data_IF_085064673786
#
_entry.id   IF_085064673786
#
_cell.length_a   1.000
_cell.length_b   1.000
_cell.length_c   1.000
_cell.angle_alpha   90.00
_cell.angle_beta   90.00
_cell.angle_gamma   90.00
#
_symmetry.space_group_name_H-M   'P 1'
#
loop_
_entity.id
_entity.type
_entity.pdbx_description
1 polymer ?
#
# COMPACT_ATOMS: atom_id res chain seq x y z
N UNK A 1 -0.83 17.91 27.21
CA UNK A 1 -0.69 18.21 25.45
C UNK A 1 -0.84 19.15 25.03
N UNK A 2 -2.02 20.33 25.29
CA UNK A 2 -2.01 21.60 25.13
C UNK A 2 -3.20 21.33 23.91
N UNK A 3 -3.86 20.04 22.91
CA UNK A 3 -4.66 20.27 22.12
C UNK A 3 -6.19 19.84 22.80
N UNK A 4 -7.00 20.31 22.16
CA UNK A 4 -8.81 19.98 22.67
C UNK A 4 -9.04 18.54 22.32
N UNK A 5 -8.48 17.40 21.62
CA UNK A 5 -8.44 16.13 21.28
C UNK A 5 -7.27 15.53 20.49
N UNK A 6 -7.14 13.99 20.98
CA UNK A 6 -5.88 13.51 20.57
C UNK A 6 -5.86 13.57 19.30
N UNK A 7 -6.82 13.49 18.11
CA UNK A 7 -6.83 13.71 16.67
C UNK A 7 -5.71 15.54 16.17
N UNK A 8 -6.09 16.53 17.19
CA UNK A 8 -5.40 17.48 17.01
C UNK A 8 -3.70 17.36 17.09
N UNK A 9 -3.71 16.62 18.46
CA UNK A 9 -2.17 16.24 19.00
C UNK A 9 -2.08 15.41 17.61
N UNK A 10 -2.46 14.44 17.00
CA UNK A 10 -1.91 13.78 15.82
C UNK A 10 -1.51 13.70 15.07
N UNK A 11 -2.48 15.22 14.46
CA UNK A 11 -2.29 15.50 12.71
C UNK A 11 -1.63 16.67 13.10
N UNK A 12 -1.20 16.94 13.91
CA UNK A 12 -0.37 18.76 13.96
C UNK A 12 0.99 18.69 13.39
N UNK A 13 1.63 17.56 13.07
CA UNK A 13 2.69 17.47 12.44
C UNK A 13 3.06 16.72 11.10
N UNK A 14 1.58 16.69 11.07
CA UNK A 14 1.24 15.77 8.89
C UNK A 14 1.06 16.87 8.74
N UNK A 15 0.71 16.13 7.22
CA UNK A 15 0.85 17.62 6.03
C UNK A 15 -0.60 18.17 5.94
N UNK A 16 -1.49 17.37 6.63
CA UNK A 16 -3.12 17.80 6.92
C UNK A 16 -3.07 18.93 7.99
N UNK A 17 -1.92 19.33 9.02
CA UNK A 17 -1.80 19.98 10.30
C UNK A 17 -2.80 20.45 11.20
N UNK A 18 -4.30 19.72 10.40
CA UNK A 18 -5.52 19.86 11.51
C UNK A 18 -6.19 18.83 11.32
N UNK A 19 -7.45 18.52 12.22
CA UNK A 19 -8.24 17.82 11.93
C UNK A 19 -9.53 18.10 11.30
N UNK A 20 -9.16 19.26 11.28
CA UNK A 20 -10.56 20.32 10.16
C UNK A 20 -10.27 20.19 8.61
N UNK A 21 -8.52 20.23 8.45
CA UNK A 21 -8.10 20.43 7.23
C UNK A 21 -8.27 18.75 6.59
N UNK A 22 -8.77 17.14 7.56
CA UNK A 22 -8.62 15.86 7.11
C UNK A 22 -10.36 15.79 6.74
N UNK A 23 -11.40 16.15 7.83
CA UNK A 23 -12.32 15.86 7.83
C UNK A 23 -12.90 17.29 6.39
N UNK A 24 -12.17 18.48 6.06
CA UNK A 24 -12.63 18.96 4.59
C UNK A 24 -11.83 18.18 3.66
N UNK A 25 -11.55 17.17 3.43
CA UNK A 25 -10.90 16.39 2.27
C UNK A 25 -11.80 15.17 2.11
N UNK A 26 -11.61 14.72 3.31
CA UNK A 26 -12.84 13.37 3.36
C UNK A 26 -14.65 14.06 3.11
N UNK A 27 -14.78 14.70 3.69
CA UNK A 27 -16.13 15.34 3.13
C UNK A 27 -16.20 15.64 1.60
N UNK A 28 -15.42 16.56 1.00
CA UNK A 28 -15.16 16.65 -0.47
C UNK A 28 -15.38 15.08 -0.83
N UNK A 29 -14.35 14.35 -0.56
CA UNK A 29 -14.20 13.36 -1.30
C UNK A 29 -15.33 12.01 -1.21
N UNK A 30 -16.22 12.57 0.04
CA UNK A 30 -17.39 11.59 0.30
C UNK A 30 -18.51 11.99 -0.33
N UNK A 31 -18.25 13.45 -0.87
CA UNK A 31 -18.92 13.87 -1.76
C UNK A 31 -19.32 13.30 -3.25
N UNK A 32 -17.98 13.77 -3.96
CA UNK A 32 -17.42 13.25 -5.14
C UNK A 32 -18.43 11.44 -5.67
N UNK A 33 -17.83 10.77 -4.59
CA UNK A 33 -17.93 9.37 -4.68
C UNK A 33 -19.66 8.66 -4.17
N UNK A 34 -20.27 9.47 -3.88
CA UNK A 34 -21.14 9.12 -3.70
C UNK A 34 -21.86 8.91 -4.34
N UNK A 35 -22.37 9.88 -6.02
CA UNK A 35 -23.10 9.19 -6.85
C UNK A 35 -22.92 7.80 -7.47
N UNK A 36 -21.47 7.23 -7.33
CA UNK A 36 -21.05 6.64 -8.34
C UNK A 36 -21.09 4.97 -7.22
N UNK A 37 -21.05 4.89 -5.95
CA UNK A 37 -20.59 4.27 -5.12
C UNK A 37 -22.56 3.71 -4.65
N UNK A 38 -23.24 4.73 -4.79
CA UNK A 38 -24.93 4.38 -4.84
C UNK A 38 -25.52 3.49 -5.83
N UNK A 39 -24.79 4.00 -7.18
CA UNK A 39 -24.63 2.88 -8.32
C UNK A 39 -24.50 1.42 -8.28
N UNK A 40 -22.96 1.33 -7.47
CA UNK A 40 -22.69 0.46 -7.23
C UNK A 40 -23.34 -0.86 -6.59
N UNK A 41 -23.67 -0.12 -5.49
CA UNK A 41 -24.41 -0.82 -4.47
C UNK A 41 -25.71 -1.44 -5.12
N UNK A 42 -26.81 -0.67 -5.92
CA UNK A 42 -27.90 -0.77 -6.37
C UNK A 42 -27.41 -2.12 -7.57
N UNK A 43 -26.21 -1.83 -8.26
CA UNK A 43 -26.03 -3.24 -9.29
C UNK A 43 -25.73 -4.69 -8.10
N UNK A 44 -25.44 -4.46 -6.90
CA UNK A 44 -25.12 -5.78 -5.77
C UNK A 44 -26.29 -6.06 -5.73
N UNK A 45 -27.38 -5.41 -4.57
CA UNK A 45 -28.81 -5.42 -4.86
C UNK A 45 -29.33 -5.69 -5.65
N UNK A 46 -29.31 -5.77 -7.14
CA UNK A 46 -30.21 -5.99 -8.61
C UNK A 46 -29.71 -7.40 -8.89
N UNK A 47 -28.17 -8.08 -8.48
CA UNK A 47 -27.64 -8.96 -8.70
C UNK A 47 -28.24 -9.76 -8.12
N UNK A 48 -28.42 -9.67 -6.57
CA UNK A 48 -28.80 -10.67 -5.23
C UNK A 48 -30.31 -10.85 -5.91
N UNK A 49 -31.13 -9.54 -5.94
CA UNK A 49 -32.52 -10.48 -6.16
C UNK A 49 -32.52 -11.19 -7.91
N UNK A 50 -31.91 -10.72 -8.80
CA UNK A 50 -31.93 -11.36 -9.51
C UNK A 50 -31.84 -13.05 -9.68
N UNK A 51 -30.77 -13.24 -8.44
CA UNK A 51 -29.80 -15.07 -8.54
C UNK A 51 -30.39 -15.96 -7.30
N UNK A 52 -31.05 -14.70 -6.65
CA UNK A 52 -32.03 -15.88 -4.92
C UNK A 52 -33.45 -15.69 -5.04
N UNK A 53 -33.99 -14.81 -6.24
CA UNK A 53 -35.17 -14.00 -6.38
C UNK A 53 -35.84 -13.52 -5.42
N UNK A 54 -36.89 -12.21 -5.41
CA UNK A 54 -37.28 -11.24 -4.83
C UNK A 54 -37.81 -11.53 -3.09
N UNK A 55 -38.04 -12.69 -2.71
CA UNK A 55 -38.10 -12.92 -1.53
C UNK A 55 -36.91 -13.01 -0.69
N UNK A 56 -35.76 -13.41 -0.77
CA UNK A 56 -34.53 -13.30 -0.32
C UNK A 56 -34.17 -12.37 0.74
N UNK A 57 -35.05 -11.52 0.72
CA UNK A 57 -34.84 -10.23 1.42
C UNK A 57 -33.68 -9.38 0.93
N UNK A 58 -33.43 -7.95 1.73
CA UNK A 58 -32.75 -6.89 0.68
C UNK A 58 -30.90 -7.31 0.89
N UNK A 59 -29.86 -6.70 0.25
CA UNK A 59 -28.66 -6.26 0.27
C UNK A 59 -28.36 -6.65 1.74
N UNK A 60 -27.69 -7.23 2.63
CA UNK A 60 -27.14 -7.35 4.03
C UNK A 60 -24.99 -6.87 4.01
N UNK A 61 -24.66 -6.45 4.21
CA UNK A 61 -23.17 -6.31 4.87
C UNK A 61 -22.65 -7.95 4.70
N UNK A 62 -22.59 -8.89 4.47
CA UNK A 62 -21.69 -9.94 4.88
C UNK A 62 -22.44 -10.69 3.41
N UNK A 63 -22.94 -10.10 2.39
CA UNK A 63 -23.06 -10.48 1.30
C UNK A 63 -22.56 -9.71 0.23
N UNK A 64 -22.06 -8.76 0.62
CA UNK A 64 -21.17 -8.06 -0.31
C UNK A 64 -20.02 -8.82 -1.14
N UNK A 65 -19.10 -9.16 -0.57
CA UNK A 65 -18.04 -9.83 -1.02
C UNK A 65 -18.11 -11.20 -2.00
N UNK A 66 -19.48 -11.93 -1.55
CA UNK A 66 -19.76 -12.57 -2.64
C UNK A 66 -20.45 -12.63 -3.57
N UNK A 67 -21.19 -11.84 -3.93
CA UNK A 67 -21.87 -10.76 -4.94
C UNK A 67 -21.08 -10.34 -6.27
N UNK A 68 -20.28 -9.39 -5.35
CA UNK A 68 -19.34 -8.81 -5.77
C UNK A 68 -17.96 -10.22 -6.95
N UNK A 69 -17.86 -10.75 -5.56
CA UNK A 69 -16.85 -11.94 -6.42
C UNK A 69 -17.23 -12.57 -7.44
N UNK A 70 -18.96 -12.92 -7.45
CA UNK A 70 -19.70 -13.97 -8.96
C UNK A 70 -19.58 -12.56 -10.05
N UNK A 71 -19.84 -11.66 -9.72
CA UNK A 71 -19.87 -10.50 -10.90
C UNK A 71 -18.79 -10.29 -11.44
N UNK A 72 -17.66 -10.04 -10.25
CA UNK A 72 -16.21 -10.09 -11.54
C UNK A 72 -16.01 -11.23 -11.84
N UNK A 73 -16.28 -12.56 -11.76
CA UNK A 73 -15.50 -13.20 -12.30
C UNK A 73 -16.71 -14.01 -13.82
N UNK A 74 -17.71 -13.56 -13.58
CA UNK A 74 -18.78 -13.55 -14.45
C UNK A 74 -18.69 -13.07 -15.59
N UNK A 75 -18.62 -11.39 -15.14
CA UNK A 75 -18.39 -10.64 -16.54
C UNK A 75 -16.97 -10.38 -16.82
N UNK A 76 -15.71 -11.17 -16.93
CA UNK A 76 -14.54 -11.19 -17.35
C UNK A 76 -14.28 -12.44 -17.77
N UNK A 77 -14.99 -13.66 -17.28
CA UNK A 77 -14.53 -15.09 -17.22
C UNK A 77 -13.08 -15.23 -16.51
N UNK A 78 -13.04 -14.53 -15.20
CA UNK A 78 -11.48 -14.68 -14.48
C UNK A 78 -11.65 -15.58 -13.61
N UNK A 79 -10.63 -16.90 -13.57
CA UNK A 79 -11.03 -18.01 -12.55
C UNK A 79 -9.54 -17.75 -12.03
N UNK A 80 -9.69 -17.22 -10.81
CA UNK A 80 -8.32 -17.14 -9.57
C UNK A 80 -7.46 -18.34 -9.69
N UNK A 81 -7.68 -19.63 -9.93
CA UNK A 81 -6.52 -20.56 -10.15
C UNK A 81 -5.79 -20.33 -11.57
N UNK A 82 -6.24 -20.11 -12.48
CA UNK A 82 -5.64 -19.91 -13.69
C UNK A 82 -4.84 -18.42 -13.58
N UNK A 83 -5.31 -17.39 -12.92
CA UNK A 83 -4.54 -16.19 -12.64
C UNK A 83 -3.13 -16.81 -11.98
N UNK A 84 -3.48 -17.26 -10.61
CA UNK A 84 -2.14 -17.40 -9.55
C UNK A 84 -1.40 -19.02 -10.28
N UNK A 85 -1.86 -19.15 -11.85
CA UNK A 85 -0.91 -20.41 -12.36
C UNK A 85 0.50 -19.27 -13.05
N UNK A 86 0.27 -18.39 -13.20
CA UNK A 86 1.29 -17.16 -13.44
C UNK A 86 2.08 -16.58 -12.81
N UNK A 87 2.05 -16.55 -11.41
CA UNK A 87 2.66 -15.74 -10.22
C UNK A 87 3.20 -17.47 -9.12
N UNK A 88 4.25 -18.06 -9.88
CA UNK A 88 4.94 -19.15 -8.62
C UNK A 88 5.36 -17.49 -8.10
N UNK A 89 6.05 -17.80 -6.30
CA UNK A 89 6.64 -16.88 -5.87
C UNK A 89 7.58 -16.29 -6.14
N UNK A 90 8.72 -17.38 -7.06
CA UNK A 90 9.89 -17.45 -7.53
C UNK A 90 9.86 -16.41 -8.52
N UNK A 91 9.28 -16.81 -9.50
CA UNK A 91 9.10 -15.43 -10.79
C UNK A 91 8.45 -14.19 -10.17
N UNK A 92 7.36 -14.23 -8.96
CA UNK A 92 7.17 -12.83 -8.20
C UNK A 92 8.38 -12.16 -7.36
N UNK A 93 9.45 -12.66 -6.84
CA UNK A 93 10.74 -12.45 -6.12
C UNK A 93 11.21 -11.94 -7.42
N UNK A 94 11.93 -12.30 -8.91
CA UNK A 94 12.55 -12.21 -9.67
C UNK A 94 11.84 -11.45 -10.13
N UNK A 95 10.42 -10.59 -10.62
CA UNK A 95 10.20 -9.72 -10.92
C UNK A 95 10.09 -8.31 -10.16
N UNK A 96 10.46 -8.60 -8.59
CA UNK A 96 11.34 -7.48 -7.96
C UNK A 96 12.61 -7.33 -8.39
N UNK A 97 13.23 -8.23 -8.52
CA UNK A 97 14.78 -7.71 -8.97
C UNK A 97 14.75 -7.49 -9.92
N UNK A 98 14.20 -7.51 -10.83
CA UNK A 98 13.84 -7.16 -12.71
C UNK A 98 13.22 -5.55 -12.53
N UNK A 99 12.55 -5.18 -11.51
CA UNK A 99 11.78 -3.74 -11.85
C UNK A 99 13.32 -2.56 -11.20
N UNK A 100 13.61 -3.30 -10.10
CA UNK A 100 14.52 -2.30 -9.45
C UNK A 100 15.79 -2.62 -10.21
N UNK A 101 16.07 -3.36 -10.99
CA UNK A 101 17.33 -3.15 -11.81
C UNK A 101 16.95 -2.16 -13.19
N UNK A 102 16.09 -2.23 -13.85
CA UNK A 102 15.16 -1.75 -14.66
C UNK A 102 15.12 -0.14 -14.38
N UNK A 103 14.31 0.07 -13.12
CA UNK A 103 14.49 1.99 -12.33
C UNK A 103 15.81 2.22 -12.33
N UNK A 104 16.45 1.77 -11.14
CA UNK A 104 17.57 1.98 -10.40
C UNK A 104 18.86 1.91 -10.80
N UNK A 105 18.56 0.95 -12.28
CA UNK A 105 20.17 0.09 -12.34
C UNK A 105 21.08 -0.60 -11.30
N UNK A 106 20.04 -1.07 -10.08
CA UNK A 106 20.70 -1.55 -8.89
C UNK A 106 20.24 -3.10 -9.20
N UNK A 107 20.84 -3.89 -8.68
CA UNK A 107 20.82 -5.49 -8.60
C UNK A 107 20.52 -5.71 -7.79
N UNK A 108 19.69 -7.00 -6.76
CA UNK A 108 19.57 -7.78 -5.87
C UNK A 108 20.29 -9.08 -6.00
N UNK A 109 20.95 -9.70 -5.13
CA UNK A 109 21.76 -10.60 -5.07
C UNK A 109 21.23 -11.38 -3.69
N UNK A 110 20.92 -12.72 -4.05
CA UNK A 110 20.92 -13.69 -2.44
C UNK A 110 21.94 -13.95 -2.14
N UNK A 111 21.99 -13.54 -0.77
CA UNK A 111 23.35 -14.04 -0.15
C UNK A 111 23.55 -14.91 0.67
N UNK A 112 24.00 -15.73 1.18
CA UNK A 112 24.11 -17.07 2.43
C UNK A 112 23.69 -16.24 3.52
N UNK A 113 23.21 -16.85 4.39
CA UNK A 113 22.65 -16.42 5.87
C UNK A 113 24.37 -17.03 6.29
N UNK A 114 24.64 -16.38 7.57
CA UNK A 114 25.59 -16.66 8.25
C UNK A 114 25.08 -17.79 9.34
N UNK A 115 25.59 -18.38 10.21
CA UNK A 115 25.71 -19.74 11.30
C UNK A 115 24.97 -18.06 12.84
N UNK A 116 23.40 -18.70 12.75
CA UNK A 116 22.89 -18.12 13.77
C UNK A 116 22.41 -16.77 13.15
N UNK A 117 22.35 -15.84 12.51
CA UNK A 117 21.60 -14.76 11.86
C UNK A 117 20.30 -15.01 11.74
N UNK A 118 19.52 -16.31 10.87
CA UNK A 118 18.39 -16.31 10.73
C UNK A 118 17.42 -16.76 11.83
N UNK A 119 16.41 -16.42 11.83
CA UNK A 119 15.44 -16.60 13.15
C UNK A 119 14.39 -17.79 12.66
N UNK A 120 14.49 -18.01 11.22
CA UNK A 120 13.66 -19.37 10.90
C UNK A 120 14.35 -19.88 9.27
N UNK A 121 15.09 -21.21 8.90
CA UNK A 121 15.28 -21.54 7.75
C UNK A 121 14.90 -21.13 6.41
N UNK A 122 12.89 -20.62 6.37
CA UNK A 122 13.29 -20.32 4.91
C UNK A 122 13.16 -19.07 4.68
N UNK A 123 13.63 -18.03 5.96
CA UNK A 123 13.87 -16.81 5.45
C UNK A 123 15.46 -16.82 4.34
N UNK A 124 14.90 -15.53 3.38
CA UNK A 124 16.12 -15.23 2.36
C UNK A 124 16.62 -13.90 2.36
N UNK A 125 17.91 -14.19 2.69
CA UNK A 125 18.47 -12.77 2.54
C UNK A 125 18.91 -12.22 0.96
N UNK A 126 18.93 -10.56 1.29
CA UNK A 126 18.98 -10.40 -0.53
C UNK A 126 20.08 -8.84 0.00
N UNK A 127 20.92 -8.76 -0.89
CA UNK A 127 21.63 -8.02 -0.70
C UNK A 127 21.23 -6.85 -2.15
N UNK A 128 20.95 -5.33 -2.30
CA UNK A 128 20.87 -4.53 -2.95
C UNK A 128 21.96 -3.59 -3.19
N UNK A 129 22.43 -3.96 -4.64
CA UNK A 129 23.78 -3.29 -4.81
C UNK A 129 24.07 -2.11 -5.98
N UNK A 130 24.38 -1.29 -6.08
CA UNK A 130 24.13 -0.26 -6.93
C UNK A 130 25.89 0.32 -7.80
N UNK A 131 26.37 0.27 -8.40
CA UNK A 131 27.61 0.53 -9.11
C UNK A 131 27.85 2.08 -9.00
N UNK A 132 27.07 2.96 -8.87
CA UNK A 132 27.87 4.42 -8.77
C UNK A 132 28.08 4.66 -7.29
N UNK A 133 27.22 3.97 -6.32
CA UNK A 133 27.62 3.67 -4.57
C UNK A 133 28.59 3.82 -4.15
N UNK A 134 30.06 4.34 -3.89
CA UNK A 134 31.29 4.58 -3.78
C UNK A 134 31.60 4.57 -2.42
N UNK A 135 30.41 5.14 -1.36
CA UNK A 135 30.88 5.18 0.26
C UNK A 135 31.22 3.83 0.84
N UNK A 136 32.55 4.18 1.91
CA UNK A 136 32.78 2.97 2.55
C UNK A 136 31.55 2.44 3.40
N UNK A 137 31.49 1.54 3.67
CA UNK A 137 30.36 0.82 4.44
C UNK A 137 31.17 0.04 5.53
N UNK A 138 30.05 0.80 6.94
CA UNK A 138 30.56 0.53 8.18
C UNK A 138 30.52 -1.00 8.56
N UNK A 139 31.24 -1.67 8.88
CA UNK A 139 31.71 -3.17 9.13
C UNK A 139 30.82 -3.59 10.23
N UNK A 140 29.90 -4.32 10.09
CA UNK A 140 28.95 -5.82 10.92
C UNK A 140 29.63 -6.85 11.32
N UNK A 141 30.32 -6.94 12.40
CA UNK A 141 30.73 -8.34 12.87
C UNK A 141 30.39 -9.83 12.59
N UNK A 142 29.29 -9.56 11.34
CA UNK A 142 27.88 -10.59 11.15
C UNK A 142 27.75 -10.39 9.83
N UNK A 143 28.23 -9.73 9.02
CA UNK A 143 28.37 -9.80 8.11
C UNK A 143 29.21 -9.15 6.26
N UNK A 144 30.00 -9.76 5.17
CA UNK A 144 30.86 -9.08 4.56
C UNK A 144 29.90 -8.26 3.70
N UNK A 145 30.30 -6.94 4.08
CA UNK A 145 30.09 -6.03 3.50
C UNK A 145 30.66 -5.14 2.24
N UNK A 146 29.87 -5.09 1.12
CA UNK A 146 30.96 -4.71 -0.05
C UNK A 146 30.76 -3.07 -0.61
N UNK A 147 32.07 -2.72 -1.08
CA UNK A 147 31.26 -1.27 -2.20
C UNK A 147 30.36 -1.30 -2.98
N UNK A 148 29.10 -0.56 -2.68
CA UNK A 148 27.88 -0.79 -3.53
C UNK A 148 27.24 -1.34 -3.10
N UNK A 149 27.17 -1.68 -1.99
CA UNK A 149 25.82 -2.21 -1.55
C UNK A 149 25.22 -0.85 -0.92
N UNK A 150 23.88 -1.15 -1.03
CA UNK A 150 22.84 -0.23 -0.57
C UNK A 150 22.44 -0.66 0.65
N UNK A 151 21.51 -1.73 0.70
CA UNK A 151 20.97 -2.68 2.35
C UNK A 151 20.96 -4.06 2.33
N UNK A 152 20.61 -4.49 3.38
CA UNK A 152 19.94 -5.42 3.18
C UNK A 152 18.43 -5.74 3.32
N UNK A 153 17.84 -7.03 2.97
CA UNK A 153 16.65 -7.46 2.50
C UNK A 153 16.60 -8.84 3.11
N UNK A 154 15.68 -9.16 4.24
CA UNK A 154 15.36 -10.32 4.16
C UNK A 154 13.56 -10.62 3.60
N UNK A 155 13.37 -12.06 3.27
CA UNK A 155 12.27 -11.99 3.12
C UNK A 155 11.76 -13.15 4.01
N UNK A 156 10.31 -13.34 4.62
CA UNK A 156 9.68 -14.33 5.41
C UNK A 156 8.45 -14.28 4.76
N UNK A 157 8.03 -14.87 3.71
CA UNK A 157 7.41 -15.04 2.87
C UNK A 157 6.23 -15.97 2.98
N UNK A 158 6.58 -17.69 3.75
CA UNK A 158 5.37 -18.76 4.04
C UNK A 158 4.97 -18.69 5.26
N UNK A 159 3.86 -18.75 5.57
CA UNK A 159 3.24 -18.89 6.21
C UNK A 159 3.67 -20.05 7.51
N UNK A 160 3.31 -19.70 8.85
CA UNK A 160 3.67 -20.37 10.11
C UNK A 160 2.81 -20.71 11.24
N UNK A 161 2.84 -21.56 11.70
CA UNK A 161 2.30 -20.86 13.34
C UNK A 161 3.34 -20.18 14.40
N UNK A 162 2.04 -19.13 15.04
CA UNK A 162 3.03 -18.71 15.73
C UNK A 162 4.10 -17.45 15.09
N UNK A 163 3.88 -17.02 13.55
CA UNK A 163 4.82 -15.79 13.15
C UNK A 163 3.70 -14.84 12.84
N UNK A 164 4.19 -13.88 13.13
CA UNK A 164 3.08 -12.51 12.86
C UNK A 164 2.17 -12.79 11.66
N UNK A 165 0.80 -12.20 12.25
CA UNK A 165 0.00 -12.46 10.98
C UNK A 165 -0.01 -11.42 9.70
N UNK A 166 -0.23 -11.69 8.04
CA UNK A 166 -0.22 -10.59 7.51
C UNK A 166 0.74 -10.51 6.77
N UNK A 167 0.60 -9.11 5.74
CA UNK A 167 1.83 -8.72 5.66
C UNK A 167 2.66 -7.23 5.97
N UNK A 168 4.16 -7.35 5.97
CA UNK A 168 4.31 -6.07 6.62
C UNK A 168 5.93 -5.95 6.69
N UNK A 169 6.49 -4.78 6.19
CA UNK A 169 7.92 -4.59 6.03
C UNK A 169 8.48 -4.00 7.67
N UNK A 170 9.28 -4.74 8.80
CA UNK A 170 9.99 -4.14 9.33
C UNK A 170 11.26 -3.66 9.24
N UNK A 171 11.56 -2.39 9.32
CA UNK A 171 13.16 -1.67 9.97
C UNK A 171 14.06 -2.45 10.91
N UNK A 172 14.32 -3.76 10.83
CA UNK A 172 15.84 -3.92 11.85
C UNK A 172 17.04 -3.08 12.01
N UNK A 173 17.17 -2.49 11.04
CA UNK A 173 18.17 -1.50 11.36
C UNK A 173 18.00 -0.73 9.99
N UNK A 174 17.98 1.44 10.63
CA UNK A 174 17.91 2.53 10.08
C UNK A 174 19.23 2.85 9.43
N UNK A 175 19.54 3.35 7.82
CA UNK A 175 20.50 3.97 7.64
C UNK A 175 20.75 4.87 8.45
N UNK A 176 22.51 5.70 8.53
CA UNK A 176 22.79 6.61 8.87
C UNK A 176 24.05 6.96 8.17
N UNK A 177 24.54 8.34 8.47
CA UNK A 177 25.77 8.60 8.58
C UNK A 177 26.32 8.38 9.93
N UNK A 178 27.59 7.98 9.64
CA UNK A 178 28.33 7.49 10.98
C UNK A 178 29.75 8.94 11.05
N UNK A 179 30.37 8.87 9.90
CA UNK A 179 31.35 10.08 9.72
C UNK A 179 31.11 9.99 8.62
N UNK A 180 32.30 11.39 8.00
CA UNK A 180 32.29 11.72 6.11
C UNK A 180 32.59 10.81 5.42
N UNK A 181 32.97 10.05 5.88
CA UNK A 181 33.65 8.67 4.86
C UNK A 181 32.23 7.21 4.95
N UNK A 182 31.81 7.22 6.16
CA UNK A 182 31.37 6.38 6.74
C UNK A 182 29.62 6.08 6.59
N UNK A 183 28.91 5.54 6.32
CA UNK A 183 27.49 4.72 6.17
C UNK A 183 27.55 3.51 6.94
N UNK A 184 26.01 3.31 7.83
CA UNK A 184 25.45 2.37 8.15
C UNK A 184 24.39 2.13 7.34
N UNK A 185 24.27 1.41 6.32
CA UNK A 185 23.38 0.36 5.82
C UNK A 185 22.48 -0.16 6.34
N UNK A 186 20.98 0.06 5.54
CA UNK A 186 19.78 -0.04 6.56
C UNK A 186 19.41 -1.49 5.94
N UNK A 187 18.80 -2.23 7.47
CA UNK A 187 18.38 -3.59 7.23
C UNK A 187 17.07 -3.68 7.34
N UNK A 188 16.75 -4.18 6.65
CA UNK A 188 14.83 -4.69 6.64
C UNK A 188 14.46 -5.79 6.35
N UNK A 189 13.22 -6.43 6.99
CA UNK A 189 12.58 -7.64 6.37
C UNK A 189 10.95 -7.39 5.87
N UNK A 190 10.90 -7.95 4.64
CA UNK A 190 9.80 -8.24 4.62
C UNK A 190 8.94 -9.52 4.79
N UNK A 191 8.04 -9.50 5.49
CA UNK A 191 7.30 -10.38 6.41
C UNK A 191 5.66 -10.42 5.97
N UNK A 192 5.72 -11.80 5.04
CA UNK A 192 3.96 -12.39 4.42
C UNK A 192 3.69 -13.72 5.00
N UNK A 193 2.84 -14.11 5.03
CA UNK A 193 1.98 -14.91 4.42
C UNK A 193 1.18 -15.97 3.75
N UNK A 194 2.29 -16.46 2.40
CA UNK A 194 1.37 -17.07 1.55
C UNK A 194 1.66 -18.80 1.68
N UNK A 195 0.78 -19.56 1.62
CA UNK A 195 0.73 -21.07 1.46
C UNK A 195 1.69 -21.43 0.51
N UNK A 196 2.01 -22.51 1.15
CA UNK A 196 2.42 -23.35 -0.29
C UNK A 196 1.48 -24.37 -1.01
N UNK A 197 1.59 -24.74 -1.95
CA UNK A 197 0.24 -25.32 -3.17
C UNK A 197 0.81 -26.41 -2.68
N UNK A 198 -0.98 -27.20 -2.16
CA UNK A 198 -0.76 -28.48 -1.70
C UNK A 198 -0.23 -29.58 -2.55
N UNK A 199 1.10 -30.27 -2.07
CA UNK A 199 1.80 -31.03 -2.92
C UNK A 199 3.04 -30.68 -3.15
N UNK A 200 3.09 -29.47 -2.74
CA UNK A 200 4.51 -28.56 -3.27
C UNK A 200 5.26 -27.80 -2.49
N UNK A 201 6.44 -27.42 -2.25
CA UNK A 201 6.98 -26.65 -1.27
C UNK A 201 7.32 -24.99 -2.15
N UNK A 202 6.77 -24.94 -3.06
CA UNK A 202 6.25 -23.77 -3.87
C UNK A 202 4.98 -22.82 -3.73
N UNK A 203 4.88 -21.86 -3.02
CA UNK A 203 4.19 -21.18 -3.16
C UNK A 203 3.09 -20.16 -4.68
N UNK A 204 2.13 -20.13 -4.67
CA UNK A 204 1.46 -19.88 -5.70
C UNK A 204 0.67 -18.77 -5.44
N UNK A 205 0.99 -17.42 -5.73
CA UNK A 205 0.19 -16.31 -5.45
C UNK A 205 -1.22 -15.83 -6.30
N UNK A 206 -2.69 -15.50 -5.86
CA UNK A 206 -3.23 -14.90 -5.97
C UNK A 206 -2.58 -13.67 -6.82
N UNK A 207 -3.48 -12.67 -7.35
CA UNK A 207 -3.33 -11.99 -7.92
C UNK A 207 -3.10 -10.38 -6.25
N UNK A 208 -4.07 -10.54 -5.62
CA UNK A 208 -4.23 -9.55 -5.15
C UNK A 208 -2.48 -9.37 -3.63
N UNK A 209 -2.22 -11.06 -3.35
CA UNK A 209 -0.96 -11.55 -2.73
C UNK A 209 0.26 -10.69 -3.64
N UNK A 210 0.14 -10.69 -5.27
CA UNK A 210 1.32 -10.07 -5.35
C UNK A 210 1.41 -8.13 -5.62
N UNK A 211 -0.19 -7.73 -5.73
CA UNK A 211 -0.29 -6.16 -5.00
C UNK A 211 0.43 -6.36 -3.76
N UNK A 212 -0.18 -6.86 -3.08
CA UNK A 212 0.34 -6.84 -1.38
C UNK A 212 2.05 -6.83 -1.24
N UNK A 213 2.75 -8.00 -2.51
CA UNK A 213 4.15 -7.94 -2.01
C UNK A 213 4.79 -6.69 -2.56
N UNK A 214 4.06 -6.27 -3.55
CA UNK A 214 4.76 -5.01 -4.06
C UNK A 214 4.88 -3.44 -3.39
N UNK A 215 3.40 -3.67 -2.94
CA UNK A 215 3.05 -2.77 -1.46
C UNK A 215 4.13 -2.77 -0.30
N UNK A 216 4.13 -3.90 0.05
CA UNK A 216 5.34 -3.64 0.99
C UNK A 216 6.95 -4.14 0.58
N UNK A 217 6.77 -4.47 -0.10
CA UNK A 217 8.40 -3.86 -1.05
C UNK A 217 8.69 -2.72 -1.59
N UNK A 218 7.51 -2.12 -2.08
CA UNK A 218 7.76 -0.01 -2.20
C UNK A 218 8.29 0.49 -0.49
N UNK A 219 7.73 -0.21 0.81
CA UNK A 219 8.17 0.20 2.21
C UNK A 219 9.50 -0.35 2.35
N UNK A 220 9.93 -1.68 1.44
CA UNK A 220 11.44 -1.96 1.58
C UNK A 220 12.21 -0.75 1.24
N UNK A 221 12.02 -0.99 -0.58
CA UNK A 221 12.73 0.11 -1.44
C UNK A 221 12.87 1.30 -0.93
N UNK A 222 11.84 1.93 0.31
CA UNK A 222 11.93 3.32 0.68
C UNK A 222 12.84 3.29 1.21
N UNK A 223 13.10 2.46 2.60
CA UNK A 223 14.18 2.24 3.52
C UNK A 223 15.63 1.95 2.95
N UNK A 224 15.96 1.23 2.04
CA UNK A 224 16.97 0.23 1.07
C UNK A 224 17.21 1.49 0.53
N UNK A 225 16.86 2.73 0.19
CA UNK A 225 17.02 3.45 -1.20
C UNK A 225 17.36 5.08 -0.33
N UNK A 226 16.90 4.62 0.96
CA UNK A 226 17.44 6.21 1.82
C UNK A 226 18.35 6.28 2.29
N UNK A 227 18.82 7.96 2.54
CA UNK A 227 20.36 8.29 2.60
C UNK A 227 20.39 9.43 3.25
N UNK A 228 19.98 9.47 5.05
CA UNK A 228 20.07 10.15 5.98
C UNK A 228 21.00 10.34 6.44
N UNK A 229 21.26 11.54 7.38
CA UNK A 229 22.54 11.63 8.26
C UNK A 229 22.10 11.04 9.19
N UNK A 230 20.79 11.36 9.63
CA UNK A 230 20.18 10.55 11.30
C UNK A 230 19.01 9.35 11.10
N UNK A 231 19.16 8.08 11.52
CA UNK A 231 18.53 7.13 11.75
C UNK A 231 17.02 7.46 11.75
N UNK A 232 16.82 8.39 12.40
CA UNK A 232 15.32 8.85 12.88
C UNK A 232 14.33 9.16 11.48
N UNK A 233 14.64 9.80 10.35
CA UNK A 233 14.14 9.78 9.28
C UNK A 233 14.89 8.90 8.20
N UNK A 234 15.57 7.74 8.46
CA UNK A 234 15.81 6.77 7.67
C UNK A 234 14.33 5.85 7.17
N UNK A 235 14.00 5.83 5.83
CA UNK A 235 13.40 5.17 4.96
C UNK A 235 12.27 5.71 5.48
N UNK A 236 10.77 4.37 6.33
CA UNK A 236 9.46 4.85 5.74
C UNK A 236 9.34 5.58 7.43
N UNK A 237 10.76 6.50 7.97
CA UNK A 237 10.06 7.46 9.55
C UNK A 237 9.79 8.62 8.73
N UNK A 238 8.92 8.87 8.19
CA UNK A 238 8.19 10.12 7.65
C UNK A 238 7.00 10.87 7.86
N UNK A 239 6.43 11.26 7.61
CA UNK A 239 4.94 11.92 8.29
C UNK A 239 4.41 10.79 7.98
N UNK A 240 2.73 10.58 8.88
CA UNK A 240 1.76 9.44 8.28
C UNK A 240 1.20 9.53 7.29
N UNK A 241 0.67 10.91 7.16
CA UNK A 241 -0.17 11.29 5.80
C UNK A 241 0.94 10.96 4.73
N UNK A 242 2.15 10.56 4.59
CA UNK A 242 2.79 10.69 3.11
C UNK A 242 3.47 9.15 3.41
N UNK A 243 3.74 8.36 4.40
CA UNK A 243 4.25 7.18 4.78
C UNK A 243 4.24 6.19 3.60
N UNK A 244 2.40 5.74 3.24
CA UNK A 244 1.86 4.92 2.43
C UNK A 244 2.07 5.28 0.99
N UNK A 245 2.72 6.26 0.85
CA UNK A 245 2.57 6.59 -0.96
C UNK A 245 3.65 5.83 -1.64
N UNK A 246 4.92 5.67 -0.97
CA UNK A 246 5.47 4.65 -1.98
C UNK A 246 5.44 3.57 -2.08
N UNK A 247 4.33 2.78 -1.16
CA UNK A 247 4.15 1.22 -1.18
C UNK A 247 2.72 1.14 -2.22
N UNK A 248 1.63 2.70 -1.84
CA UNK A 248 0.75 2.59 -3.12
C UNK A 248 1.10 2.81 -4.34
N UNK A 249 2.14 3.45 -4.54
CA UNK A 249 2.72 3.80 -5.87
C UNK A 249 3.56 2.25 -6.42
N UNK A 250 3.84 1.69 -6.11
CA UNK A 250 4.28 0.08 -6.21
C UNK A 250 3.19 -0.97 -6.47
N UNK A 251 1.91 -0.90 -6.06
CA UNK A 251 0.93 -1.47 -6.35
C UNK A 251 0.09 -1.71 -8.01
N UNK A 252 0.57 0.33 -8.53
CA UNK A 252 0.48 0.19 -9.64
C UNK A 252 1.52 -0.55 -10.54
N UNK A 253 2.24 -1.07 -10.31
CA UNK A 253 3.62 -1.63 -11.36
C UNK A 253 3.13 -3.24 -11.08
N UNK A 254 2.15 -3.47 -10.04
CA UNK A 254 2.01 -5.04 -10.09
C UNK A 254 0.97 -5.29 -10.96
N UNK A 255 -0.03 -3.82 -11.22
CA UNK A 255 -1.16 -4.16 -12.32
C UNK A 255 -0.49 -3.85 -13.80
N UNK A 256 0.54 -3.30 -14.08
CA UNK A 256 1.19 -3.00 -15.45
C UNK A 256 1.20 -4.01 -16.04
N UNK A 257 0.44 -4.09 -17.52
CA UNK A 257 1.56 -5.61 -18.20
C UNK A 257 2.72 -5.86 -18.77
N UNK A 258 3.40 -4.14 -18.84
CA UNK A 258 4.64 -3.79 -19.42
C UNK A 258 5.34 -4.22 -18.07
N UNK A 259 5.20 -4.36 -17.17
CA UNK A 259 5.41 -4.78 -15.55
C UNK A 259 5.56 -6.65 -15.71
N UNK A 260 4.16 -6.85 -15.36
CA UNK A 260 3.91 -8.16 -15.55
C UNK A 260 4.64 -9.44 -16.17
N UNK A 261 4.46 -8.84 -17.46
CA UNK A 261 5.24 -9.65 -18.47
C UNK A 261 6.28 -9.71 -18.68
N UNK A 262 7.38 -9.56 -17.66
CA UNK A 262 8.85 -9.75 -17.41
C UNK A 262 8.99 -10.58 -16.60
N UNK A 263 7.80 -10.95 -15.87
CA UNK A 263 8.44 -12.45 -14.75
C UNK A 263 6.98 -13.27 -14.72
N UNK A 264 5.87 -12.59 -14.95
CA UNK A 264 4.29 -13.25 -14.32
C UNK A 264 4.80 -14.94 -15.74
N UNK A 265 4.54 -15.82 -15.40
CA UNK A 265 4.97 -16.73 -16.35
C UNK A 265 4.31 -18.15 -15.69
N UNK A 266 3.30 -19.09 -16.77
CA UNK A 266 2.58 -20.09 -16.30
C UNK A 266 3.51 -21.10 -16.01
N UNK A 267 3.12 -21.62 -14.54
CA UNK A 267 4.38 -22.72 -13.66
C UNK A 267 4.98 -23.46 -14.26
N UNK A 268 3.96 -24.16 -15.81
CA UNK A 268 3.96 -25.84 -16.00
C UNK A 268 4.80 -25.21 -17.75
N UNK A 269 4.21 -24.57 -18.35
CA UNK A 269 4.63 -24.00 -19.57
C UNK A 269 5.64 -23.36 -20.18
N UNK A 270 5.49 -22.52 -19.00
CA UNK A 270 6.27 -21.21 -19.28
C UNK A 270 6.04 -20.42 -19.70
N UNK A 271 5.15 -19.91 -20.29
CA UNK A 271 4.04 -18.86 -20.99
C UNK A 271 4.07 -17.60 -20.42
N UNK A 272 4.48 -16.19 -21.07
CA UNK A 272 4.62 -14.97 -20.59
C UNK A 272 2.48 -14.78 -19.82
N UNK A 273 2.02 -14.75 -19.38
CA UNK A 273 0.79 -13.84 -19.21
C UNK A 273 0.31 -13.26 -20.18
N UNK A 274 -1.27 -14.01 -20.40
CA UNK A 274 -2.02 -13.04 -21.46
C UNK A 274 -2.05 -11.46 -21.68
N UNK A 275 -1.86 -10.81 -22.35
CA UNK A 275 -2.05 -9.31 -22.27
C UNK A 275 -3.90 -9.18 -21.86
N UNK A 276 -4.11 -9.72 -22.69
CA UNK A 276 -5.55 -10.03 -22.84
C UNK A 276 -6.18 -10.41 -21.47
N UNK A 277 -5.55 -11.17 -20.42
CA UNK A 277 -6.11 -11.55 -19.01
C UNK A 277 -5.41 -10.36 -17.95
N UNK A 278 -4.49 -9.90 -18.82
CA UNK A 278 -3.62 -8.46 -17.70
C UNK A 278 -5.20 -7.64 -17.97
N UNK A 279 -5.87 -7.21 -18.94
CA UNK A 279 -6.58 -6.41 -19.32
C UNK A 279 -8.19 -6.79 -18.76
N UNK A 280 -8.24 -8.03 -18.19
CA UNK A 280 -9.62 -8.77 -17.79
C UNK A 280 -9.56 -8.27 -16.34
N UNK A 281 -8.34 -8.97 -15.96
CA UNK A 281 -8.08 -8.17 -14.52
C UNK A 281 -8.20 -6.91 -14.45
N UNK A 282 -7.69 -6.22 -14.78
CA UNK A 282 -7.50 -4.57 -14.57
C UNK A 282 -9.43 -4.32 -15.03
N UNK A 283 -9.90 -4.74 -15.58
CA UNK A 283 -11.40 -4.12 -15.78
C UNK A 283 -11.96 -4.79 -14.73
N UNK A 284 -11.99 -5.90 -13.66
CA UNK A 284 -12.50 -6.75 -12.78
C UNK A 284 -11.85 -5.91 -11.66
N UNK A 285 -11.27 -5.17 -11.52
CA UNK A 285 -10.39 -4.52 -10.12
C UNK A 285 -11.31 -3.47 -10.53
N UNK A 286 -11.73 -2.31 -11.58
CA UNK A 286 -12.14 -1.13 -11.41
C UNK A 286 -13.65 -1.53 -11.17
N UNK A 287 -14.17 -2.64 -10.82
CA UNK A 287 -15.58 -2.96 -10.81
C UNK A 287 -15.60 -2.68 -8.95
N UNK A 288 -16.80 -1.67 -8.45
CA UNK A 288 -16.89 -1.72 -6.96
C UNK A 288 -16.12 -0.52 -6.57
N UNK A 289 -14.92 -0.25 -7.25
CA UNK A 289 -13.85 1.13 -6.65
C UNK A 289 -14.49 1.93 -6.06
N UNK A 290 -15.66 2.67 -6.03
CA UNK A 290 -16.08 3.51 -5.83
C UNK A 290 -16.67 3.51 -4.37
N UNK A 291 -17.51 1.41 -4.17
CA UNK A 291 -17.92 0.71 -3.20
C UNK A 291 -16.48 1.22 -2.01
N UNK A 292 -15.40 0.66 -2.50
CA UNK A 292 -14.20 0.42 -1.81
C UNK A 292 -14.29 1.79 -1.28
N UNK A 293 -13.82 2.56 -2.14
CA UNK A 293 -13.39 4.32 -1.52
C UNK A 293 -14.24 5.03 -0.49
N UNK A 294 -15.56 4.85 -1.06
CA UNK A 294 -16.41 4.91 -0.16
C UNK A 294 -16.61 4.19 1.43
N UNK A 295 -15.81 3.04 1.76
CA UNK A 295 -15.68 2.09 2.63
C UNK A 295 -14.50 2.84 3.75
N UNK A 296 -13.20 2.89 2.44
CA UNK A 296 -11.64 3.74 3.70
C UNK A 296 -12.69 5.12 3.67
N UNK A 297 -13.22 5.64 3.07
CA UNK A 297 -13.42 6.99 3.65
C UNK A 297 -14.31 7.16 4.90
N UNK A 298 -15.46 5.77 4.81
CA UNK A 298 -16.62 5.98 6.61
C UNK A 298 -15.61 5.62 7.74
N UNK A 299 -14.30 5.08 7.07
CA UNK A 299 -13.02 4.15 8.29
C UNK A 299 -12.77 5.34 8.71
N UNK A 300 -11.87 6.36 7.57
CA UNK A 300 -11.47 7.53 8.29
C UNK A 300 -12.31 8.56 8.86
N UNK A 301 -13.88 8.37 8.50
CA UNK A 301 -14.63 9.34 9.24
C UNK A 301 -14.90 9.06 10.90
N UNK A 302 -14.75 7.16 10.93
CA UNK A 302 -15.13 6.32 12.29
C UNK A 302 -13.31 7.37 12.70
N UNK A 303 -12.51 6.97 12.34
CA UNK A 303 -11.52 7.39 13.35
C UNK A 303 -11.07 8.74 13.38
N UNK A 304 -11.72 9.70 13.15
CA UNK A 304 -11.73 11.25 13.35
C UNK A 304 -12.89 11.71 14.44
N UNK A 305 -13.38 10.63 14.07
CA UNK A 305 -15.09 11.19 14.85
C UNK A 305 -14.49 10.28 16.38
N UNK A 306 -14.11 9.52 16.58
CA UNK A 306 -13.51 8.57 18.03
C UNK A 306 -11.87 9.63 18.64
N UNK A 307 -11.51 9.96 17.96
CA UNK A 307 -10.23 10.50 18.22
C UNK A 307 -10.46 12.22 18.34
N UNK A 308 -11.69 12.49 17.96
CA UNK A 308 -11.76 13.81 17.46
C UNK A 308 -12.14 14.55 19.09
N UNK A 309 -12.54 15.95 18.77
CA UNK A 309 -13.60 16.77 20.68
C UNK A 309 -14.78 15.79 20.78
N UNK A 310 -14.30 15.64 22.33
CA UNK A 310 -15.50 14.87 22.82
C UNK A 310 -16.55 15.73 23.48
N UNK A 311 -17.69 15.41 23.02
CA UNK A 311 -19.13 16.37 23.95
C UNK A 311 -19.20 16.24 25.33
N UNK A 312 -19.46 17.34 25.89
CA UNK A 312 -19.49 16.87 27.53
C UNK A 312 -20.32 16.19 28.03
N UNK A 313 -21.27 15.50 27.37
CA UNK A 313 -21.84 13.67 27.70
C UNK A 313 -21.15 12.69 26.97
N UNK A 314 -21.17 11.45 27.26
CA UNK A 314 -20.41 10.38 26.93
C UNK A 314 -21.58 10.35 25.74
N UNK A 315 -20.79 10.23 24.82
CA UNK A 315 -21.69 9.46 23.58
C UNK A 315 -21.31 8.08 23.39
N UNK A 316 -22.39 6.95 23.08
CA UNK A 316 -21.86 5.57 22.75
C UNK A 316 -21.67 5.87 21.21
N UNK A 317 -19.91 4.38 21.27
CA UNK A 317 -19.14 4.70 20.07
C UNK A 317 -20.24 3.55 19.05
N UNK A 318 -21.16 3.11 19.10
CA UNK A 318 -22.30 2.31 18.44
C UNK A 318 -23.09 3.55 17.59
N UNK A 319 -23.35 4.19 18.79
CA UNK A 319 -24.36 4.94 17.74
C UNK A 319 -23.74 6.13 17.32
N UNK A 320 -22.72 6.06 17.49
CA UNK A 320 -21.55 6.99 16.48
C UNK A 320 -21.50 7.22 14.78
N UNK A 321 -21.05 5.71 15.11
CA UNK A 321 -20.61 4.97 14.04
C UNK A 321 -22.00 4.30 13.49
N UNK A 322 -23.08 4.46 13.99
CA UNK A 322 -24.48 4.10 13.24
C UNK A 322 -24.86 5.29 12.29
N UNK A 323 -24.49 6.58 13.37
CA UNK A 323 -25.07 7.92 12.30
C UNK A 323 -24.17 8.28 10.73
N UNK A 324 -22.36 7.67 11.36
CA UNK A 324 -21.52 8.07 10.30
C UNK A 324 -21.82 7.33 9.23
N UNK A 325 -22.55 6.01 9.08
CA UNK A 325 -22.73 4.76 8.50
C UNK A 325 -23.78 5.11 7.51
N UNK A 326 -24.70 5.77 8.52
CA UNK A 326 -26.41 5.92 7.79
C UNK A 326 -26.11 6.87 6.94
N UNK A 327 -25.22 8.15 6.86
CA UNK A 327 -24.93 9.88 6.77
C UNK A 327 -23.87 9.18 5.15
N UNK A 328 -22.87 8.69 5.51
CA UNK A 328 -21.40 8.13 4.81
C UNK A 328 -21.59 7.35 3.47
N UNK A 329 -22.55 6.14 3.80
CA UNK A 329 -22.72 4.70 3.24
C UNK A 329 -24.11 4.54 2.69
N UNK A 330 -24.37 3.83 1.66
CA UNK A 330 -25.40 3.49 1.17
C UNK A 330 -25.92 2.32 2.07
N UNK A 331 -25.31 2.24 3.38
CA UNK A 331 -25.31 0.66 3.94
C UNK A 331 -26.14 1.01 5.39
N UNK A 332 -26.97 0.35 5.87
CA UNK A 332 -27.28 0.65 7.49
C UNK A 332 -26.32 -0.12 8.77
N UNK A 333 -26.86 -0.05 9.72
CA UNK A 333 -26.11 -0.21 11.02
C UNK A 333 -26.77 -1.64 10.90
N UNK A 334 -25.88 -2.87 11.43
CA UNK A 334 -26.66 -4.02 11.54
C UNK A 334 -26.47 -4.43 13.38
N UNK A 335 -27.67 -3.99 13.88
CA UNK A 335 -27.96 -4.04 15.32
C UNK A 335 -27.08 -5.57 15.98
N UNK A 336 -26.53 -5.34 17.10
CA UNK A 336 -25.79 -6.32 17.88
C UNK A 336 -24.25 -6.47 17.41
N UNK A 337 -24.17 -5.77 16.23
CA UNK A 337 -22.36 -5.42 16.00
C UNK A 337 -21.52 -4.49 16.63
N UNK A 338 -20.59 -4.61 16.83
CA UNK A 338 -19.49 -4.09 17.43
C UNK A 338 -18.09 -4.07 16.23
N UNK A 339 -18.32 -3.62 15.12
CA UNK A 339 -17.37 -3.45 14.06
C UNK A 339 -15.99 -3.12 14.42
N UNK A 340 -16.37 -1.78 15.24
CA UNK A 340 -15.20 -0.75 15.35
C UNK A 340 -13.91 -1.45 16.33
N UNK A 341 -14.39 -2.38 17.60
CA UNK A 341 -13.86 -3.57 18.40
C UNK A 341 -12.66 -3.81 17.63
N UNK A 342 -12.86 -4.58 16.51
CA UNK A 342 -12.27 -5.27 15.88
C UNK A 342 -10.97 -4.63 14.84
N UNK A 343 -11.07 -3.21 14.57
CA UNK A 343 -10.93 -2.18 13.78
C UNK A 343 -9.32 -2.13 14.47
N UNK A 344 -7.94 -3.10 14.55
CA UNK A 344 -7.03 -2.71 14.92
C UNK A 344 -6.15 -1.18 14.79
N UNK A 345 -6.59 -0.67 13.75
CA UNK A 345 -5.82 0.72 13.51
C UNK A 345 -5.94 1.95 14.40
N UNK A 346 -7.86 1.35 15.23
CA UNK A 346 -7.87 2.63 15.69
C UNK A 346 -6.95 2.24 16.84
N UNK A 347 -5.99 1.54 17.49
CA UNK A 347 -4.89 1.59 18.51
C UNK A 347 -3.64 1.66 18.04
N UNK A 348 -3.07 0.97 16.75
CA UNK A 348 -1.97 1.55 16.32
C UNK A 348 -1.70 2.87 15.53
N UNK A 349 -2.93 3.35 14.52
CA UNK A 349 -2.96 4.52 13.77
C UNK A 349 -4.16 5.32 14.07
N UNK A 350 -4.21 5.52 15.35
CA UNK A 350 -5.30 5.94 16.12
C UNK A 350 -5.32 7.81 15.84
N UNK A 351 -6.47 8.25 15.01
CA UNK A 351 -6.31 9.26 14.42
C UNK A 351 -5.08 9.66 13.14
N UNK A 352 -4.96 8.67 12.54
CA UNK A 352 -4.11 8.44 11.58
C UNK A 352 -4.87 7.77 9.82
N UNK A 353 -5.99 7.02 10.27
CA UNK A 353 -6.44 6.09 8.98
C UNK A 353 -6.88 7.06 8.24
N UNK A 354 -7.17 8.27 7.37
CA UNK A 354 -6.96 9.24 6.50
C UNK A 354 -5.50 8.93 5.62
N UNK A 355 -4.63 8.45 5.82
CA UNK A 355 -3.53 8.73 5.29
C UNK A 355 -3.32 8.02 4.31
N UNK A 356 -3.88 7.18 4.46
CA UNK A 356 -4.27 5.66 3.29
C UNK A 356 -4.72 6.33 2.19
N UNK A 357 -5.92 7.77 2.11
CA UNK A 357 -6.60 7.99 1.01
C UNK A 357 -5.56 9.31 0.54
N UNK A 358 -4.70 9.68 1.61
CA UNK A 358 -3.69 10.51 0.72
C UNK A 358 -3.09 10.05 -0.10
N UNK A 359 -2.42 8.83 0.53
CA UNK A 359 -1.09 8.26 -0.32
C UNK A 359 -1.85 7.45 -1.34
N UNK A 360 -3.16 7.09 -1.58
CA UNK A 360 -3.53 6.82 -3.04
C UNK A 360 -3.91 7.87 -3.90
N UNK A 361 -4.36 8.93 -3.65
CA UNK A 361 -4.23 10.39 -4.45
C UNK A 361 -2.68 10.61 -4.91
N UNK A 362 -2.21 10.79 -3.92
CA UNK A 362 -0.06 11.22 -4.39
C UNK A 362 -0.23 9.95 -5.00
N UNK A 363 -0.08 8.89 -5.25
CA UNK A 363 0.47 7.49 -6.01
C UNK A 363 -0.75 7.73 -7.04
N UNK A 364 -1.38 7.81 -7.20
CA UNK A 364 -1.98 7.82 -8.60
C UNK A 364 -1.81 9.05 -9.29
N UNK A 365 -1.26 10.45 -8.39
CA UNK A 365 -1.24 11.33 -9.78
C UNK A 365 0.73 10.78 -9.84
N UNK A 366 1.79 10.51 -9.11
CA UNK A 366 2.93 10.36 -9.23
C UNK A 366 2.78 9.20 -10.14
N UNK A 367 2.01 8.27 -10.14
CA UNK A 367 1.88 7.15 -11.33
C UNK A 367 1.73 7.92 -12.89
N UNK A 368 0.44 8.32 -12.50
CA UNK A 368 -0.19 9.35 -13.96
C UNK A 368 0.92 9.95 -15.21
N UNK A 369 1.50 10.76 -14.01
CA UNK A 369 2.39 11.73 -14.30
C UNK A 369 4.32 11.54 -14.48
N UNK A 370 4.46 10.65 -13.82
CA UNK A 370 5.63 10.38 -13.73
C UNK A 370 6.19 9.14 -14.30
N UNK A 371 5.26 7.97 -14.36
CA UNK A 371 5.34 6.51 -14.59
C UNK A 371 4.69 5.60 -15.79
N UNK A 372 3.50 6.48 -15.66
CA UNK A 372 2.60 5.70 -16.75
C UNK A 372 3.09 5.45 -18.29
N UNK A 373 3.66 6.11 -19.28
CA UNK A 373 4.54 6.76 -20.01
C UNK A 373 5.23 5.44 -20.06
N UNK A 374 6.37 5.25 -19.15
CA UNK A 374 7.40 4.04 -19.47
C UNK A 374 7.86 3.68 -18.13
N UNK A 375 6.96 2.41 -17.40
CA UNK A 375 6.82 2.09 -15.99
C UNK A 375 8.44 1.14 -15.95
N UNK A 376 9.22 1.07 -17.07
CA UNK A 376 10.38 0.48 -16.54
C UNK A 376 11.47 1.96 -17.03
N UNK A 377 11.58 3.01 -17.36
CA UNK A 377 12.03 4.45 -17.74
C UNK A 377 13.69 4.15 -16.32
N UNK A 378 14.49 3.97 -16.98
CA UNK A 378 15.38 3.86 -15.73
C UNK A 378 15.68 5.73 -16.00
N UNK A 379 15.16 6.64 -16.44
CA UNK A 379 15.47 7.94 -15.80
C UNK A 379 14.10 8.30 -15.16
N UNK A 380 13.15 7.67 -15.09
CA UNK A 380 12.15 7.88 -14.16
C UNK A 380 12.47 6.88 -12.85
N UNK A 381 12.73 6.06 -12.34
CA UNK A 381 13.97 5.13 -11.80
C UNK A 381 14.50 6.58 -10.72
N UNK A 382 15.47 6.98 -11.97
CA UNK A 382 16.22 8.10 -10.77
C UNK A 382 15.36 9.08 -10.62
N UNK A 383 14.54 9.97 -11.19
CA UNK A 383 13.82 10.65 -10.50
C UNK A 383 13.17 10.26 -9.13
N UNK A 384 12.29 8.92 -9.13
CA UNK A 384 11.96 8.73 -7.47
C UNK A 384 12.93 8.10 -6.36
N UNK A 385 14.23 7.91 -6.97
CA UNK A 385 15.03 7.86 -5.96
C UNK A 385 15.98 8.79 -6.01
N UNK A 386 15.88 9.60 -6.51
CA UNK A 386 16.92 11.08 -6.21
C UNK A 386 15.89 12.65 -5.87
N UNK A 387 14.55 12.46 -5.80
CA UNK A 387 13.59 13.66 -5.85
C UNK A 387 12.72 12.75 -4.46
N UNK A 388 12.76 11.65 -4.38
CA UNK A 388 11.71 10.83 -3.50
C UNK A 388 11.99 10.16 -2.35
N UNK A 389 12.34 8.52 -2.67
CA UNK A 389 12.66 8.07 -1.82
C UNK A 389 14.23 7.95 -0.75
N UNK A 390 15.27 8.73 -1.65
CA UNK A 390 16.39 8.86 -0.74
C UNK A 390 16.26 9.72 0.10
N UNK A 391 15.32 11.00 0.71
CA UNK A 391 15.36 11.74 1.71
C UNK A 391 14.87 10.85 2.60
N UNK A 392 14.18 9.42 2.79
CA UNK A 392 13.39 9.61 4.00
C UNK A 392 12.55 10.67 4.62
N UNK A 393 12.51 10.40 5.69
CA UNK A 393 11.74 11.55 6.72
C UNK A 393 12.82 13.02 6.87
N UNK A 394 13.53 13.52 6.41
CA UNK A 394 14.41 14.12 6.33
C UNK A 394 14.31 15.29 5.63
N UNK A 395 13.38 15.83 4.56
CA UNK A 395 12.83 16.97 3.70
C UNK A 395 11.67 16.65 3.77
N UNK A 396 10.87 17.90 3.25
CA UNK A 396 9.26 18.32 3.44
C UNK A 396 8.62 17.42 2.71
N UNK A 397 7.91 16.51 2.84
CA UNK A 397 7.00 15.99 2.00
C UNK A 397 6.47 16.94 0.53
N UNK A 398 5.97 17.79 1.05
CA UNK A 398 5.23 18.43 0.36
C UNK A 398 5.98 19.25 -1.36
N UNK A 399 7.74 19.56 -0.68
CA UNK A 399 9.08 20.03 -1.56
C UNK A 399 9.16 18.47 -2.63
N UNK A 400 8.70 17.40 -1.64
CA UNK A 400 8.92 15.81 -2.32
C UNK A 400 8.52 16.09 -3.28
N UNK A 401 7.18 15.84 -2.90
CA UNK A 401 6.03 15.71 -4.08
C UNK A 401 5.76 16.78 -5.25
N UNK A 402 6.59 17.82 -5.00
CA UNK A 402 6.64 19.25 -6.01
C UNK A 402 7.38 18.91 -6.56
N UNK A 403 8.73 18.67 -6.57
CA UNK A 403 9.91 18.22 -7.28
C UNK A 403 9.68 17.19 -8.29
N UNK A 404 8.77 16.19 -7.54
CA UNK A 404 8.53 15.14 -8.40
C UNK A 404 7.77 14.96 -9.29
N UNK A 405 6.52 15.36 -9.27
CA UNK A 405 5.16 15.39 -9.84
C UNK A 405 4.35 16.66 -10.09
N UNK A 406 5.46 17.94 -9.86
CA UNK A 406 5.12 19.20 -10.30
C UNK A 406 3.67 19.85 -9.32
N UNK A 407 3.54 20.77 -8.89
CA UNK A 407 2.95 21.54 -8.17
C UNK A 407 1.69 21.54 -8.36
N UNK A 408 0.88 20.77 -8.84
CA UNK A 408 -0.39 20.47 -8.91
C UNK A 408 -0.81 19.09 -7.91
N UNK A 409 0.21 18.63 -7.75
CA UNK A 409 0.15 17.08 -7.08
C UNK A 409 -0.56 17.80 -5.24
N UNK A 410 -0.53 18.51 -5.03
CA UNK A 410 -0.97 19.23 -3.80
C UNK A 410 -2.06 20.37 -3.34
N UNK A 411 -2.97 20.23 -2.69
CA UNK A 411 -3.49 21.35 -2.28
C UNK A 411 -3.34 22.20 -1.22
N UNK A 412 -3.59 23.46 -0.79
CA UNK A 412 -3.39 24.31 0.39
C UNK A 412 -4.77 24.40 1.15
N UNK A 413 -5.32 23.75 2.08
CA UNK A 413 -6.58 24.00 2.83
C UNK A 413 -6.48 24.41 3.93
N UNK A 414 -7.20 25.88 4.43
CA UNK A 414 -7.09 26.47 5.64
C UNK A 414 -5.80 26.06 6.44
N UNK A 415 -5.13 26.44 5.91
CA UNK A 415 -3.51 25.96 6.86
C UNK A 415 -2.75 24.82 6.56
N UNK A 416 -3.16 24.15 5.67
CA UNK A 416 -2.88 22.24 6.04
C UNK A 416 -3.26 22.32 4.63
N UNK A 417 -2.62 20.77 4.56
CA UNK A 417 -2.22 20.25 2.61
C UNK A 417 -3.20 19.05 2.51
N UNK A 418 -3.69 19.28 1.47
CA UNK A 418 -4.56 17.82 0.65
C UNK A 418 -3.96 17.68 -0.53
N UNK A 419 -4.13 16.24 -0.84
CA UNK A 419 -3.32 15.41 -2.43
C UNK A 419 -4.74 16.50 -3.17
N UNK A 420 -4.30 16.61 -4.02
CA UNK A 420 -4.67 16.39 -5.23
C UNK A 420 -5.84 15.36 -5.95
N UNK A 421 -7.37 15.11 -6.07
CA UNK A 421 -7.85 14.25 -5.99
C UNK A 421 -8.30 13.91 -7.60
N UNK A 422 -8.00 14.66 -8.26
CA UNK A 422 -8.38 14.69 -10.28
C UNK A 422 -7.77 13.42 -10.81
N UNK A 423 -6.27 13.00 -10.16
CA UNK A 423 -5.97 11.62 -11.03
C UNK A 423 -6.84 10.15 -10.83
N UNK A 424 -7.04 10.68 -8.69
CA UNK A 424 -7.76 9.22 -8.33
C UNK A 424 -9.22 9.51 -9.31
N UNK A 425 -10.00 10.45 -8.86
CA UNK A 425 -11.45 10.11 -9.63
C UNK A 425 -11.22 10.00 -11.02
N UNK A 426 -10.37 10.42 -11.99
CA UNK A 426 -10.50 10.05 -13.63
C UNK A 426 -10.26 8.59 -13.67
N UNK A 427 -9.30 7.41 -12.78
CA UNK A 427 -9.12 6.59 -12.92
C UNK A 427 -10.26 5.71 -12.55
N UNK A 428 -11.30 6.09 -11.39
CA UNK A 428 -12.26 5.69 -11.01
C UNK A 428 -13.56 5.98 -11.86
N UNK A 429 -13.64 6.56 -12.99
CA UNK A 429 -14.77 7.57 -13.43
C UNK A 429 -15.65 8.02 -12.47
N UNK A 430 -14.70 8.90 -11.82
CA UNK A 430 -16.28 9.86 -10.82
C UNK A 430 -15.98 11.37 -11.30
#
# INVERSE_FOLDING_TARGET
MGCKSYSEFAVRTNMAASPHVVMSFLLELSEIVREKADEEFKKIRDFKRQNDGNDCGDLEPWDESYYTGILKSSAFGLDSSVVASYFPLSHCIDGLKSLVKSLFGASFHIVPLAPGESWHPSVLKMSLHHPDEVQAVALLSFCVMEMGDLGYLYLDLYSRKGKYPGCAHFAIRGGRQLSEKEYQLPVVALVCNFAASPGSSSARLNHGEVETLFHEFGHALHSLASRTDYQHFSGTRVVLDFAETPANLFEYFAWDYRVLRTFARHYSTGDVIPEKLVKAMNDARQMFTATELQRQIFYSLIDQTLFGEQPSSTRDTVSAIRDLKRQYTSWDHVDGTHWHTRFSHLITYGAGYYSYLYAKCFASTIWREVCFEDPLSPTTGCHLRAKFLQHGGAKDPSDLLKDLAGDGIIRYCRGGIIPDTSSLCKEMNL
#
